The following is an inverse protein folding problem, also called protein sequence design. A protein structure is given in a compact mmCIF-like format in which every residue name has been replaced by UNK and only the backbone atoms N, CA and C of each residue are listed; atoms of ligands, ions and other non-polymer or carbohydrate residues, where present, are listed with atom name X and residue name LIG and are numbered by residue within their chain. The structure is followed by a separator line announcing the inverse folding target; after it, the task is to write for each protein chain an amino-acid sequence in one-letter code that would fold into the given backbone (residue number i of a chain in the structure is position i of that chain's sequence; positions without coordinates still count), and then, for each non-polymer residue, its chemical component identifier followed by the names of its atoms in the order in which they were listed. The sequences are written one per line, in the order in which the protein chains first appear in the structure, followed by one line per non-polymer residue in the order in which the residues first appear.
data_IF_604893980397
#
_entry.id   IF_604893980397
#
_cell.length_a   1.000
_cell.length_b   1.000
_cell.length_c   1.000
_cell.angle_alpha   90.00
_cell.angle_beta   90.00
_cell.angle_gamma   90.00
#
_symmetry.space_group_name_H-M   'P 1'
#
loop_
_entity.id
_entity.type
_entity.pdbx_description
1 polymer ?
#
# COMPACT_ATOMS: atom_id res chain seq x y z
N UNK A 1 -12.34 -0.17 8.15
CA UNK A 1 -11.28 -0.96 7.83
C UNK A 1 -10.17 -0.62 8.32
N UNK A 2 -9.23 -1.69 8.85
CA UNK A 2 -7.87 -1.34 9.78
C UNK A 2 -6.87 -1.58 8.66
N UNK A 3 -5.70 -1.05 9.29
CA UNK A 3 -4.24 -1.35 8.35
C UNK A 3 -3.86 -2.45 8.29
N UNK A 4 -4.44 -3.56 9.47
CA UNK A 4 -3.97 -4.53 9.72
C UNK A 4 -4.57 -5.67 8.43
N UNK A 5 -5.85 -5.38 8.54
CA UNK A 5 -7.07 -5.42 7.26
C UNK A 5 -6.72 -5.58 5.77
N UNK A 6 -5.86 -5.15 5.75
CA UNK A 6 -5.42 -3.89 4.21
C UNK A 6 -4.14 -4.87 4.03
N UNK A 7 -3.01 -5.40 5.22
CA UNK A 7 -2.11 -6.15 4.69
C UNK A 7 -2.39 -7.58 5.08
N UNK A 8 -3.26 -7.88 5.35
CA UNK A 8 -4.24 -9.40 5.21
C UNK A 8 -4.42 -9.73 3.44
N UNK A 9 -5.54 -8.58 3.32
CA UNK A 9 -5.52 -8.25 1.89
C UNK A 9 -4.86 -8.85 0.74
N UNK A 10 -3.78 -8.05 0.79
CA UNK A 10 -2.70 -7.85 0.03
C UNK A 10 -1.64 -9.16 0.26
N UNK A 11 -1.43 -9.80 0.95
CA UNK A 11 -0.92 -10.79 1.39
C UNK A 11 -1.94 -11.96 0.65
N UNK A 12 -2.72 -12.50 -0.08
CA UNK A 12 -3.66 -13.05 -1.03
C UNK A 12 -3.71 -12.30 -1.87
N UNK A 13 -2.79 -11.23 -2.54
CA UNK A 13 -3.18 -10.97 -4.07
C UNK A 13 -2.69 -11.32 -4.95
N UNK A 14 -4.05 -12.61 -5.82
CA UNK A 14 -3.48 -13.07 -6.77
C UNK A 14 -2.96 -12.53 -8.43
N UNK A 15 -2.48 -11.53 -8.14
CA UNK A 15 -1.94 -10.45 -9.41
C UNK A 15 -1.09 -9.99 -9.03
N UNK A 16 -0.53 -10.50 -8.35
CA UNK A 16 0.97 -10.01 -7.83
C UNK A 16 1.57 -9.58 -8.77
N UNK A 17 2.54 -8.36 -8.86
CA UNK A 17 3.02 -7.34 -10.02
C UNK A 17 2.41 -6.33 -10.42
N UNK A 18 1.21 -7.16 -11.11
CA UNK A 18 0.48 -6.07 -12.09
C UNK A 18 -0.52 -5.35 -10.75
N UNK A 19 -0.89 -5.86 -9.91
CA UNK A 19 -1.14 -4.83 -8.89
C UNK A 19 -0.22 -4.91 -7.61
N UNK A 20 0.18 -3.32 -7.46
CA UNK A 20 1.38 -3.62 -7.00
C UNK A 20 1.28 -3.08 -5.16
N UNK A 21 0.97 -4.51 -4.67
CA UNK A 21 1.25 -4.96 -4.02
C UNK A 21 2.83 -4.30 -2.73
N UNK A 22 3.76 -4.91 -3.46
CA UNK A 22 5.07 -4.69 -3.21
C UNK A 22 5.56 -3.14 -2.56
N UNK A 23 4.35 -2.25 -3.07
CA UNK A 23 4.89 -0.85 -2.85
C UNK A 23 4.39 -0.20 -1.23
N UNK A 24 3.48 -1.53 -0.80
CA UNK A 24 3.04 -0.99 0.37
C UNK A 24 4.05 -1.48 1.10
N UNK A 25 4.35 -0.33 2.49
CA UNK A 25 5.37 -0.25 3.40
C UNK A 25 4.60 -0.31 4.97
N UNK A 26 5.20 -0.45 6.04
CA UNK A 26 4.71 0.35 7.30
C UNK A 26 5.01 1.34 7.22
N UNK A 27 4.15 2.34 8.49
CA UNK A 27 4.56 4.13 8.81
C UNK A 27 5.58 3.78 9.10
N UNK A 28 6.46 3.07 9.98
CA UNK A 28 7.49 2.98 10.53
C UNK A 28 9.24 2.94 9.40
N UNK A 29 8.78 2.71 8.23
CA UNK A 29 9.48 2.78 6.94
C UNK A 29 9.99 1.30 7.38
N UNK A 30 10.12 0.62 7.42
CA UNK A 30 10.35 -0.76 7.44
C UNK A 30 9.34 -1.63 6.40
N UNK A 31 9.94 -2.65 5.56
CA UNK A 31 9.26 -3.27 4.50
C UNK A 31 8.25 -3.82 4.52
N UNK A 32 7.74 -4.15 5.82
CA UNK A 32 6.62 -5.19 6.14
C UNK A 32 6.77 -6.85 5.86
N UNK A 33 5.64 -7.69 5.54
CA UNK A 33 5.93 -8.71 5.11
C UNK A 33 5.50 -8.55 3.30
N UNK A 34 5.95 -9.49 2.78
CA UNK A 34 5.44 -10.10 1.33
C UNK A 34 5.03 -11.21 0.81
N UNK A 35 3.98 -11.75 0.42
CA UNK A 35 3.09 -12.92 0.44
C UNK A 35 3.67 -14.04 1.69
N UNK A 36 3.98 -13.51 2.77
CA UNK A 36 3.64 -14.49 4.25
C UNK A 36 5.23 -14.39 4.19
N UNK A 37 6.45 -13.93 3.24
CA UNK A 37 7.36 -13.86 4.32
C UNK A 37 7.64 -12.84 5.09
N UNK A 38 8.81 -12.93 5.82
CA UNK A 38 8.98 -11.66 6.96
C UNK A 38 10.30 -11.59 7.24
N UNK A 39 10.88 -13.01 7.39
CA UNK A 39 12.45 -12.84 7.48
C UNK A 39 13.01 -12.21 5.68
N UNK A 40 14.21 -11.30 5.96
CA UNK A 40 14.77 -10.30 5.11
C UNK A 40 15.41 -11.26 4.20
N UNK A 41 15.49 -12.17 4.46
CA UNK A 41 16.45 -13.45 3.69
C UNK A 41 15.34 -13.99 2.69
N UNK A 42 14.15 -14.29 3.04
CA UNK A 42 13.07 -14.68 2.66
C UNK A 42 13.35 -14.50 1.00
N UNK A 43 13.16 -16.01 -0.37
CA UNK A 43 13.12 -15.12 -1.69
C UNK A 43 11.96 -13.97 -1.77
N UNK A 44 10.61 -14.28 -0.48
CA UNK A 44 9.62 -13.45 -1.23
C UNK A 44 9.92 -11.95 -0.68
N UNK A 45 10.73 -11.63 0.22
CA UNK A 45 11.35 -10.45 0.61
C UNK A 45 12.04 -10.06 -0.10
N UNK A 46 13.26 -11.00 -0.96
CA UNK A 46 14.20 -10.41 -1.48
C UNK A 46 13.18 -9.98 -2.93
N UNK A 47 13.00 -11.02 -3.58
CA UNK A 47 11.73 -9.94 -4.38
C UNK A 47 10.79 -8.87 -4.63
N UNK A 48 10.63 -8.27 -3.31
CA UNK A 48 9.73 -7.23 -3.07
C UNK A 48 11.10 -6.01 -3.00
N UNK A 49 12.33 -6.11 -2.79
CA UNK A 49 13.23 -5.55 -2.46
C UNK A 49 13.82 -5.49 -3.97
N UNK A 50 13.75 -6.17 -4.73
CA UNK A 50 14.00 -6.19 -6.11
C UNK A 50 13.25 -5.32 -6.63
N UNK A 51 12.22 -5.60 -6.88
CA UNK A 51 10.90 -5.18 -7.48
C UNK A 51 10.94 -3.63 -6.94
N UNK A 52 11.14 -3.16 -5.70
CA UNK A 52 11.36 -1.39 -5.00
C UNK A 52 13.00 -0.71 -5.70
N UNK A 53 13.62 -1.58 -5.91
CA UNK A 53 14.95 -1.01 -6.23
C UNK A 53 14.59 -0.77 -7.80
N UNK A 54 14.44 -1.94 -8.51
CA UNK A 54 14.17 -1.48 -9.70
C UNK A 54 13.45 -0.46 -10.52
N UNK A 55 12.35 0.08 -9.42
CA UNK A 55 11.59 1.41 -9.57
C UNK A 55 12.03 2.36 -8.64
N UNK A 56 13.15 2.67 -8.76
CA UNK A 56 14.07 3.56 -8.09
C UNK A 56 14.20 3.77 -6.48
N UNK A 57 13.50 2.78 -5.94
CA UNK A 57 13.15 3.43 -4.28
C UNK A 57 14.43 3.28 -3.69
N UNK A 58 14.89 4.45 -2.75
CA UNK A 58 15.95 4.43 -1.85
C UNK A 58 15.72 4.01 -0.63
N UNK A 59 17.09 3.09 -0.10
CA UNK A 59 16.77 2.74 1.50
C UNK A 59 17.89 3.10 2.44
N UNK A 60 17.75 3.81 3.59
CA UNK A 60 18.33 3.80 4.73
C UNK A 60 18.92 3.01 5.08
N UNK A 61 20.27 2.52 5.16
CA UNK A 61 20.66 1.30 6.36
C UNK A 61 20.33 2.33 8.20
N UNK A 62 19.62 1.32 8.39
CA UNK A 62 18.92 1.81 9.96
C UNK A 62 20.16 1.23 10.86
N UNK A 63 20.15 1.60 12.21
CA UNK A 63 21.28 1.18 13.23
C UNK A 63 20.87 0.24 13.51
N UNK A 64 19.71 -0.37 13.62
CA UNK A 64 19.63 -2.04 14.23
C UNK A 64 19.86 -3.26 12.97
N UNK A 65 20.43 -2.47 11.68
CA UNK A 65 20.49 -3.04 10.18
C UNK A 65 19.55 -3.68 9.46
N UNK A 66 18.10 -2.89 9.88
CA UNK A 66 16.85 -2.93 9.24
C UNK A 66 17.20 -1.98 7.94
N UNK A 67 16.57 -2.89 6.90
CA UNK A 67 16.19 -1.96 5.91
C UNK A 67 15.23 -0.77 5.82
N UNK A 68 15.44 0.07 5.92
CA UNK A 68 14.14 0.84 5.88
C UNK A 68 13.82 1.93 4.91
N UNK A 69 12.94 2.17 4.03
CA UNK A 69 12.71 3.28 2.88
C UNK A 69 12.91 4.38 3.11
N UNK A 70 13.16 4.94 2.24
CA UNK A 70 14.01 6.24 2.50
C UNK A 70 12.80 7.30 2.55
N UNK A 71 12.59 8.45 2.87
CA UNK A 71 11.11 9.20 3.40
C UNK A 71 10.84 10.09 2.02
N UNK A 72 11.81 10.11 1.22
CA UNK A 72 11.83 10.55 -0.22
C UNK A 72 11.23 9.82 -1.30
N UNK A 73 11.44 8.41 -1.01
CA UNK A 73 11.08 7.55 -1.64
C UNK A 73 9.25 6.95 -1.16
N UNK A 74 8.64 7.80 -0.45
CA UNK A 74 7.63 7.29 0.22
C UNK A 74 6.98 8.31 -0.56
N UNK A 75 5.44 7.74 -0.69
CA UNK A 75 4.82 8.50 -0.82
C UNK A 75 3.72 9.77 -0.09
N UNK A 76 3.39 11.00 -0.12
CA UNK A 76 3.08 12.03 0.76
C UNK A 76 1.93 12.50 -0.24
N UNK A 77 0.61 12.46 0.67
CA UNK A 77 -0.73 13.19 0.03
C UNK A 77 -0.43 14.69 0.60
N UNK A 78 -0.07 15.45 -0.31
CA UNK A 78 -0.40 17.01 -0.21
C UNK A 78 -0.93 17.78 0.68
N UNK A 79 -2.25 16.77 0.46
CA UNK A 79 -3.18 17.31 1.74
C UNK A 79 -4.35 16.26 1.75
N UNK A 80 -5.21 16.66 3.09
CA UNK A 80 -6.34 15.61 3.44
C UNK A 80 -7.27 15.33 2.42
N UNK A 81 -7.26 14.42 1.45
CA UNK A 81 -8.33 14.33 0.37
C UNK A 81 -9.26 14.01 1.12
N UNK A 82 -10.71 15.04 0.59
CA UNK A 82 -11.83 14.50 0.91
C UNK A 82 -12.21 13.72 0.23
N UNK A 83 -12.43 12.40 0.88
CA UNK A 83 -13.08 10.61 -0.12
C UNK A 83 -13.73 10.73 -0.58
N UNK A 84 -14.93 12.32 -0.60
CA UNK A 84 -16.05 12.03 -0.77
C UNK A 84 -16.50 13.18 -2.33
N UNK A 85 -14.83 13.15 -2.62
CA UNK A 85 -14.21 14.58 -3.79
C UNK A 85 -14.21 12.74 -4.83
N UNK A 86 -13.33 11.68 -4.37
CA UNK A 86 -12.90 10.84 -5.53
C UNK A 86 -13.95 9.38 -5.94
N UNK A 87 -14.23 10.35 -6.94
CA UNK A 87 -15.25 8.83 -7.87
C UNK A 87 -14.63 8.01 -8.20
N UNK A 88 -14.76 6.66 -8.11
CA UNK A 88 -14.60 5.91 -9.78
C UNK A 88 -15.29 5.67 -10.61
N UNK A 89 -14.44 5.70 -11.85
CA UNK A 89 -15.04 4.59 -12.94
C UNK A 89 -16.26 4.43 -12.60
N UNK A 90 -17.79 5.30 -13.26
CA UNK A 90 -19.00 5.28 -13.12
C UNK A 90 -19.96 5.81 -11.92
N UNK A 91 -19.44 6.30 -10.73
CA UNK A 91 -19.88 6.96 -9.93
C UNK A 91 -19.82 8.30 -10.42
N UNK A 92 -21.06 8.91 -10.00
CA UNK A 92 -21.52 10.27 -9.98
C UNK A 92 -21.39 11.36 -8.78
N UNK A 93 -21.17 12.23 -8.22
CA UNK A 93 -20.88 13.03 -7.42
C UNK A 93 -22.21 13.46 -6.71
N UNK A 94 -23.71 13.19 -7.44
CA UNK A 94 -24.81 12.90 -6.42
C UNK A 94 -24.48 11.37 -5.43
N UNK A 95 -24.51 11.70 -4.19
CA UNK A 95 -24.75 10.91 -3.09
C UNK A 95 -26.63 10.50 -3.45
N UNK A 96 -26.98 9.57 -3.37
CA UNK A 96 -28.17 8.79 -2.51
C UNK A 96 -29.45 9.84 -2.52
N UNK A 97 -29.89 10.23 -3.59
CA UNK A 97 -31.05 10.94 -2.88
C UNK A 97 -32.35 10.10 -3.51
N UNK A 98 -31.89 8.95 -2.53
CA UNK A 98 -33.57 7.81 -1.77
C UNK A 98 -34.24 8.08 -0.74
N UNK A 99 -34.43 9.10 -0.42
CA UNK A 99 -35.71 8.75 0.40
C UNK A 99 -36.48 9.72 0.42
N UNK A 100 -37.97 8.99 0.48
CA UNK A 100 -39.63 9.41 0.18
C UNK A 100 -40.04 9.51 -1.12
N UNK A 101 -41.16 8.12 -1.83
CA UNK A 101 -42.34 7.94 -1.30
C UNK A 101 -42.98 6.97 -1.85
N UNK A 102 -44.57 6.75 -1.45
CA UNK A 102 -45.20 5.57 -1.76
C UNK A 102 -44.53 3.66 -1.04
N UNK A 103 -45.39 3.22 -0.71
CA UNK A 103 -46.99 3.67 -0.13
C UNK A 103 -47.32 2.73 1.34
#
# INVERSE_FOLDING_TARGET
WNARTVGQALKKNPHAVVVPCHRVVRADRSLGGYFGGTDPCDPRMQAKIDLLRKEGVLFDESADGALRVQRTSMWHFPDRLDLNTVLLPGEDAAGDAHRSDEV
#
